data_IF_963951970265
#
_entry.id   IF_963951970265
#
_cell.length_a   1.000
_cell.length_b   1.000
_cell.length_c   1.000
_cell.angle_alpha   90.00
_cell.angle_beta   90.00
_cell.angle_gamma   90.00
#
_symmetry.space_group_name_H-M   'P 1'
#
loop_
_entity.id
_entity.type
_entity.pdbx_description
1 polymer ?
#
# COMPACT_ATOMS: atom_id res chain seq x y z
N UNK A 1 4.34 -12.54 -2.57
CA UNK A 1 3.52 -11.59 -1.99
C UNK A 1 4.17 -10.72 -1.42
N UNK A 2 5.25 -10.51 -0.23
CA UNK A 2 5.94 -9.45 0.61
C UNK A 2 7.15 -9.52 -0.39
N UNK A 3 7.68 -10.45 -1.24
CA UNK A 3 8.91 -10.22 -1.67
C UNK A 3 8.57 -9.49 -3.39
N UNK A 4 7.64 -9.72 -4.00
CA UNK A 4 6.92 -9.44 -5.00
C UNK A 4 6.51 -8.29 -5.15
N UNK A 5 5.82 -7.61 -3.58
CA UNK A 5 5.83 -6.17 -3.45
C UNK A 5 7.31 -5.49 -3.66
N UNK A 6 8.23 -6.10 -2.76
CA UNK A 6 10.03 -5.37 -2.56
C UNK A 6 10.31 -5.19 -4.40
N UNK A 7 9.92 -6.19 -5.07
CA UNK A 7 11.06 -6.38 -6.34
C UNK A 7 9.84 -5.01 -7.27
N UNK A 8 8.30 -5.12 -7.25
CA UNK A 8 7.46 -3.86 -7.69
C UNK A 8 7.94 -2.98 -7.74
N UNK A 9 7.52 -2.70 -6.01
CA UNK A 9 8.31 -1.27 -5.83
C UNK A 9 9.62 -0.41 -6.16
N UNK A 10 10.50 -1.41 -6.03
CA UNK A 10 11.83 -1.04 -6.61
C UNK A 10 11.97 -0.29 -8.31
N UNK A 11 10.80 -2.10 -8.89
CA UNK A 11 11.08 -1.80 -10.01
C UNK A 11 10.32 -0.27 -10.85
N UNK A 12 9.22 0.48 -9.98
CA UNK A 12 8.49 1.09 -9.98
C UNK A 12 9.07 2.85 -9.01
N UNK A 13 10.09 2.75 -8.77
CA UNK A 13 10.70 3.18 -8.03
C UNK A 13 9.87 4.09 -7.22
N UNK A 14 8.79 3.70 -6.34
CA UNK A 14 8.10 4.11 -5.48
C UNK A 14 8.64 5.08 -4.27
N UNK A 15 8.42 6.27 -4.46
CA UNK A 15 8.59 7.37 -3.29
C UNK A 15 8.46 6.56 -1.93
N UNK A 16 9.32 6.85 -0.85
CA UNK A 16 9.31 6.22 0.48
C UNK A 16 8.59 6.44 1.38
N UNK A 17 7.30 7.09 1.24
CA UNK A 17 6.22 6.81 1.91
C UNK A 17 5.44 6.00 1.43
N UNK A 18 5.32 6.05 0.20
CA UNK A 18 4.50 4.67 -0.72
C UNK A 18 4.84 4.12 -0.58
N UNK A 19 6.06 3.34 -0.69
CA UNK A 19 6.88 1.99 -0.47
C UNK A 19 6.43 1.74 0.89
N UNK A 20 6.85 2.56 1.46
CA UNK A 20 6.25 1.89 3.48
C UNK A 20 4.68 1.34 3.46
N UNK A 21 3.60 2.25 2.79
CA UNK A 21 2.41 2.32 2.92
C UNK A 21 2.67 0.80 1.96
N UNK A 22 2.75 0.70 0.55
CA UNK A 22 2.56 -0.46 -0.07
C UNK A 22 3.10 -1.63 0.56
N UNK A 23 4.27 -2.12 1.21
CA UNK A 23 4.83 -2.84 2.14
C UNK A 23 3.70 -3.45 3.28
N UNK A 24 3.48 -2.57 3.71
CA UNK A 24 2.38 -2.57 5.00
C UNK A 24 1.03 -3.58 4.61
N UNK A 25 0.77 -2.76 3.18
CA UNK A 25 -0.67 -3.55 3.13
C UNK A 25 0.02 -5.04 2.26
N UNK A 26 0.59 -5.33 1.98
CA UNK A 26 1.72 -6.63 1.25
C UNK A 26 1.87 -7.23 2.53
N UNK A 27 2.23 -7.03 3.24
CA UNK A 27 2.76 -7.82 4.63
C UNK A 27 1.78 -8.48 5.30
N UNK A 28 0.53 -7.14 5.51
CA UNK A 28 -0.67 -7.85 6.35
C UNK A 28 -1.70 -8.97 5.77
N UNK A 29 -1.95 -8.93 4.59
CA UNK A 29 -2.68 -9.73 3.85
C UNK A 29 -4.03 -9.51 4.45
N UNK A 30 -4.36 -8.15 5.21
CA UNK A 30 -5.59 -8.16 5.53
C UNK A 30 -6.05 -6.63 5.76
N UNK A 31 -6.79 -6.15 6.02
CA UNK A 31 -7.73 -5.06 5.56
C UNK A 31 -6.75 -3.91 6.65
N UNK A 32 -6.34 -3.05 6.57
CA UNK A 32 -5.50 -2.05 7.57
C UNK A 32 -6.38 -1.19 7.61
N UNK A 33 -6.62 -0.10 8.77
CA UNK A 33 -7.54 1.04 8.56
C UNK A 33 -6.47 1.95 8.77
N UNK A 34 -6.92 3.37 8.12
CA UNK A 34 -6.14 4.63 8.25
C UNK A 34 -4.63 4.22 9.31
N UNK A 35 -5.45 4.34 10.72
CA UNK A 35 -4.57 4.56 11.39
C UNK A 35 -3.64 3.43 12.12
N UNK A 36 -3.70 2.45 11.57
CA UNK A 36 -3.20 1.45 11.54
C UNK A 36 -2.29 1.28 10.44
N UNK A 37 -2.39 2.13 9.47
CA UNK A 37 -1.14 2.51 8.40
C UNK A 37 -0.52 3.41 8.42
N UNK A 38 -1.15 4.93 9.03
CA UNK A 38 -0.09 5.95 9.44
C UNK A 38 0.77 5.26 10.94
N UNK A 39 0.52 4.33 11.82
CA UNK A 39 0.88 3.93 12.65
C UNK A 39 2.61 3.17 12.40
N UNK A 40 1.98 2.69 10.96
CA UNK A 40 3.00 1.50 10.87
C UNK A 40 4.26 2.32 9.69
N UNK A 41 3.87 3.66 9.59
CA UNK A 41 4.40 4.33 8.53
C UNK A 41 5.33 5.04 9.19
N UNK A 42 5.14 5.47 10.19
CA UNK A 42 5.41 6.89 11.33
C UNK A 42 6.01 5.52 12.73
N UNK A 43 6.54 4.83 12.45
CA UNK A 43 6.60 4.27 13.87
C UNK A 43 7.78 4.77 13.75
N UNK A 44 8.45 4.61 13.45
CA UNK A 44 9.94 5.08 13.01
C UNK A 44 10.56 6.02 12.64
N UNK A 45 9.61 7.14 13.10
CA UNK A 45 9.97 9.00 13.02
C UNK A 45 10.30 9.28 14.27
N UNK A 46 11.47 10.00 14.44
CA UNK A 46 12.06 10.71 15.90
C UNK A 46 10.60 11.49 16.13
N UNK A 47 10.09 11.96 15.29
CA UNK A 47 9.26 13.55 15.61
C UNK A 47 8.17 12.63 15.81
N UNK A 48 7.77 11.53 15.76
CA UNK A 48 6.23 10.91 15.81
C UNK A 48 5.44 11.57 14.49
N UNK A 49 5.79 11.94 13.75
CA UNK A 49 5.29 12.12 12.41
C UNK A 49 4.90 13.45 12.28
N UNK A 50 4.21 13.44 10.79
CA UNK A 50 3.00 14.82 10.87
C UNK A 50 1.74 15.12 12.08
N UNK A 51 1.08 16.16 12.45
CA UNK A 51 0.92 16.52 12.95
C UNK A 51 -1.21 15.85 12.30
N UNK A 52 -1.19 16.05 11.31
CA UNK A 52 -2.24 14.92 10.62
C UNK A 52 -1.91 13.78 9.53
N UNK A 53 -1.19 12.97 10.42
CA UNK A 53 -0.48 11.79 9.94
C UNK A 53 -1.78 10.74 8.74
N UNK A 54 -2.99 10.83 9.76
CA UNK A 54 -3.51 9.95 8.42
C UNK A 54 -4.08 10.88 6.90
N UNK A 55 -4.34 12.30 7.10
CA UNK A 55 -4.38 12.70 6.00
C UNK A 55 -2.99 12.70 5.28
N UNK A 56 -2.20 12.96 5.56
CA UNK A 56 -0.55 12.25 4.58
C UNK A 56 -1.12 11.00 4.39
N UNK A 57 -1.53 10.06 4.86
CA UNK A 57 -1.74 8.57 4.37
C UNK A 57 -2.89 8.66 3.48
N UNK A 58 -3.70 9.49 3.69
CA UNK A 58 -4.76 9.04 2.57
C UNK A 58 -4.39 10.09 1.09
N UNK A 59 -3.78 10.55 1.63
CA UNK A 59 -3.14 11.71 0.25
C UNK A 59 -1.80 10.36 -0.62
N UNK A 60 -0.96 10.08 0.15
CA UNK A 60 0.31 9.02 -0.24
C UNK A 60 -0.60 7.60 -0.97
N UNK A 61 -1.95 7.24 -0.76
CA UNK A 61 -1.97 6.05 -1.08
C UNK A 61 -2.80 6.87 -2.18
N UNK A 62 -3.36 7.69 -2.30
CA UNK A 62 -4.41 8.28 -3.73
C UNK A 62 -3.60 8.10 -4.79
N UNK A 63 -2.25 8.82 -4.62
CA UNK A 63 -0.66 8.32 -5.56
C UNK A 63 -0.16 7.46 -5.65
N UNK A 64 -0.23 6.64 -4.53
CA UNK A 64 0.25 5.15 -4.73
C UNK A 64 -1.02 4.26 -5.42
N UNK A 65 -2.22 4.06 -5.72
CA UNK A 65 -3.26 4.07 -6.38
C UNK A 65 -3.17 4.15 -7.71
N UNK A 66 -2.34 5.04 -8.27
CA UNK A 66 -2.23 5.42 -9.41
C UNK A 66 -0.86 5.03 -10.21
N UNK A 67 0.27 5.44 -9.28
CA UNK A 67 0.92 4.23 -9.69
C UNK A 67 1.00 2.78 -9.73
N UNK A 68 0.66 1.86 -8.88
CA UNK A 68 0.04 0.57 -8.79
C UNK A 68 -0.83 0.22 -9.71
N UNK A 69 -1.75 0.75 -9.87
CA UNK A 69 -2.90 0.59 -11.22
C UNK A 69 -2.21 0.23 -12.63
N UNK A 70 -1.61 0.47 -13.34
CA UNK A 70 -0.66 -0.05 -14.45
C UNK A 70 0.07 -1.28 -14.36
N UNK A 71 0.31 -1.84 -13.39
CA UNK A 71 0.87 -2.97 -13.20
C UNK A 71 -0.44 -4.21 -12.68
N UNK A 72 -1.41 -3.95 -12.78
CA UNK A 72 -2.22 -4.64 -12.44
C UNK A 72 -2.53 -5.08 -10.93
N UNK A 73 -1.79 -4.19 -9.69
CA UNK A 73 -2.22 -4.27 -8.46
C UNK A 73 -3.54 -3.33 -7.88
N UNK A 74 -4.07 -3.80 -7.18
CA UNK A 74 -5.55 -2.55 -6.96
C UNK A 74 -5.16 -2.56 -5.26
N UNK A 75 -5.68 -1.54 -4.83
CA UNK A 75 -5.95 -1.21 -3.47
C UNK A 75 -7.18 -1.15 -3.05
N UNK A 76 -7.70 -2.05 -2.51
CA UNK A 76 -9.51 -1.98 -2.10
C UNK A 76 -9.55 -1.20 -0.94
N UNK A 77 -10.73 -0.75 -0.80
CA UNK A 77 -11.17 -0.04 0.13
C UNK A 77 -12.60 -0.32 0.66
N UNK A 78 -12.53 -0.50 1.86
CA UNK A 78 -13.98 -0.68 2.64
C UNK A 78 -13.76 0.27 3.85
N UNK A 79 -15.38 0.39 3.97
CA UNK A 79 -15.91 1.47 5.15
C UNK A 79 -15.62 1.50 5.98
N UNK A 80 -15.56 -0.02 6.57
CA UNK A 80 -15.19 -0.29 7.79
C UNK A 80 -14.10 -1.18 8.31
N UNK A 81 -13.29 -1.14 7.42
CA UNK A 81 -12.10 -2.10 8.04
C UNK A 81 -10.95 -1.14 7.22
N UNK A 82 -10.99 -0.35 6.35
CA UNK A 82 -9.74 0.23 6.19
C UNK A 82 -8.91 -0.43 4.23
N UNK A 83 -8.31 -0.27 4.29
CA UNK A 83 -7.40 -0.41 3.27
C UNK A 83 -7.05 -2.39 3.35
N UNK A 84 -6.77 -2.70 1.44
CA UNK A 84 -6.19 -4.33 1.52
C UNK A 84 -5.46 -4.07 0.05
N UNK A 85 -4.38 -4.51 0.40
CA UNK A 85 -3.77 -4.78 -0.96
C UNK A 85 -4.06 -6.04 -1.61
N UNK A 86 -4.61 -6.22 -3.33
CA UNK A 86 -4.39 -7.35 -4.03
C UNK A 86 -3.17 -7.09 -4.97
N UNK A 87 -2.58 -8.30 -5.08
CA UNK A 87 -1.78 -8.44 -6.17
C UNK A 87 -1.98 -8.79 -7.68
N UNK A 88 -1.88 -8.52 -8.71
CA UNK A 88 -2.19 -9.39 -9.83
C UNK A 88 -1.96 -10.73 -9.47
N UNK A 89 -3.08 -11.22 -9.32
CA UNK A 89 -3.46 -12.78 -9.17
C UNK A 89 -2.69 -13.25 -10.60
N UNK A 90 -1.39 -14.19 -10.72
CA UNK A 90 -1.35 -14.66 -12.13
C UNK A 90 -2.08 -15.61 -11.90
N UNK A 91 -3.29 -15.86 -12.40
CA UNK A 91 -4.89 -16.68 -12.80
C UNK A 91 -3.94 -16.06 -14.81
N UNK A 92 -3.37 -16.94 -15.24
CA UNK A 92 -3.19 -17.38 -16.77
C UNK A 92 -4.56 -17.27 -16.74
N UNK A 93 -5.11 -16.36 -17.50
CA UNK A 93 -6.68 -16.91 -18.42
C UNK A 93 -6.30 -17.71 -19.40
N UNK A 94 -6.40 -19.16 -19.33
CA UNK A 94 -6.02 -20.34 -20.18
C UNK A 94 -7.11 -20.55 -20.49
N UNK A 95 -8.00 -19.80 -21.06
CA UNK A 95 -8.96 -20.43 -21.82
C UNK A 95 -10.16 -19.39 -22.62
N UNK A 96 -10.06 -20.05 -24.11
CA UNK A 96 -9.95 -21.10 -25.00
C UNK A 96 -11.20 -20.61 -26.19
#
# INVERSE_FOLDING_TARGET
MKQEAIELADRIMLPRRQRQIFLALAEARSFLSADQLADRVYSDDPDGGPLDARGCTYAFLNRLRRSVAPHGVSIITSRHLGYRLEMPSHREEHHG
#
